data_IF_446441547460
#
_entry.id   IF_446441547460
#
_cell.length_a   1.000
_cell.length_b   1.000
_cell.length_c   1.000
_cell.angle_alpha   90.00
_cell.angle_beta   90.00
_cell.angle_gamma   90.00
#
_symmetry.space_group_name_H-M   'P 1'
#
loop_
_entity.id
_entity.type
_entity.pdbx_description
1 polymer ?
#
# COMPACT_ATOMS: atom_id res chain seq x y z
N UNK A 1 1.37 63.06 -29.33
CA UNK A 1 1.18 61.97 -30.76
C UNK A 1 0.17 60.97 -29.19
N UNK A 2 -0.51 60.87 -30.14
CA UNK A 2 -1.78 59.75 -30.14
C UNK A 2 -1.64 58.41 -30.82
N UNK A 3 -1.91 57.02 -30.33
CA UNK A 3 -2.10 55.97 -30.78
C UNK A 3 -3.20 55.09 -30.19
N UNK A 4 -4.41 55.67 -30.59
CA UNK A 4 -6.06 54.85 -30.14
C UNK A 4 -5.39 53.35 -30.80
N UNK A 5 -5.92 52.76 -29.89
CA UNK A 5 -6.31 50.89 -30.94
C UNK A 5 -7.02 50.13 -29.87
N UNK A 6 -8.17 50.50 -30.04
CA UNK A 6 -9.54 49.53 -29.34
C UNK A 6 -9.44 48.41 -29.21
N UNK A 7 -9.82 47.97 -28.87
CA UNK A 7 -11.57 47.44 -28.64
C UNK A 7 -11.44 45.88 -29.20
N UNK A 8 -12.15 44.90 -28.11
CA UNK A 8 -12.88 43.91 -28.74
C UNK A 8 -13.45 43.18 -27.39
N UNK A 9 -14.87 43.14 -27.38
CA UNK A 9 -16.17 42.97 -26.56
C UNK A 9 -15.64 40.77 -26.49
N UNK A 10 -15.94 40.48 -25.44
CA UNK A 10 -17.11 40.12 -24.22
C UNK A 10 -17.71 38.94 -24.87
N UNK A 11 -17.51 37.90 -24.02
CA UNK A 11 -18.74 37.06 -23.86
C UNK A 11 -18.72 37.00 -22.51
N UNK A 12 -20.22 36.70 -21.83
CA UNK A 12 -20.20 36.37 -20.81
C UNK A 12 -21.00 34.89 -20.95
N UNK A 13 -20.46 33.65 -19.50
CA UNK A 13 -21.55 32.75 -19.65
C UNK A 13 -20.89 32.21 -18.50
N UNK A 14 -21.52 32.25 -17.07
CA UNK A 14 -22.29 31.32 -16.47
C UNK A 14 -22.16 29.65 -16.40
N UNK A 15 -21.45 29.29 -15.06
CA UNK A 15 -22.43 28.45 -14.21
C UNK A 15 -21.70 27.11 -14.53
N UNK A 16 -20.87 26.09 -14.11
CA UNK A 16 -21.31 25.04 -12.86
C UNK A 16 -21.33 23.88 -14.46
N UNK A 17 -20.21 22.94 -14.07
CA UNK A 17 -20.40 21.35 -14.30
C UNK A 17 -18.53 20.86 -14.46
N UNK A 18 -18.14 20.06 -12.65
CA UNK A 18 -18.34 18.78 -12.38
C UNK A 18 -17.11 17.89 -13.66
N UNK A 19 -16.43 16.73 -12.85
CA UNK A 19 -16.00 16.00 -13.43
C UNK A 19 -14.91 15.42 -14.95
N UNK A 20 -14.22 15.33 -15.24
CA UNK A 20 -13.39 13.93 -14.08
C UNK A 20 -11.42 14.16 -15.05
N UNK A 21 -10.98 12.73 -14.61
CA UNK A 21 -9.76 12.29 -15.52
C UNK A 21 -8.41 12.91 -15.21
N UNK A 22 -7.39 12.51 -15.80
CA UNK A 22 -6.80 11.23 -15.47
C UNK A 22 -4.91 11.84 -15.46
N UNK A 23 -4.41 11.92 -14.60
CA UNK A 23 -2.81 11.73 -15.53
C UNK A 23 -2.04 10.28 -14.45
N UNK A 24 -2.34 9.05 -14.82
CA UNK A 24 -1.56 8.39 -15.20
C UNK A 24 -0.22 8.55 -15.87
N UNK A 25 0.86 8.54 -14.66
CA UNK A 25 2.21 8.40 -15.66
C UNK A 25 2.14 6.75 -15.58
N UNK A 26 1.89 6.24 -16.68
CA UNK A 26 2.56 5.01 -17.57
C UNK A 26 3.99 4.92 -17.55
N UNK A 27 4.76 4.22 -17.28
CA UNK A 27 6.33 3.76 -18.26
C UNK A 27 6.41 2.30 -17.62
N UNK A 28 5.60 1.78 -18.70
CA UNK A 28 6.29 0.63 -19.65
C UNK A 28 7.36 0.83 -19.81
N UNK A 29 8.31 -0.15 -19.55
CA UNK A 29 9.22 -0.79 -20.50
C UNK A 29 9.63 -2.36 -20.59
N UNK A 30 9.42 -2.98 -21.91
CA UNK A 30 9.19 -4.22 -21.99
C UNK A 30 10.67 -4.81 -21.90
N UNK A 31 10.50 -6.22 -21.22
CA UNK A 31 11.59 -7.21 -22.45
C UNK A 31 11.12 -8.41 -21.87
N UNK A 32 10.61 -9.08 -22.52
CA UNK A 32 10.09 -10.33 -23.09
C UNK A 32 10.83 -11.44 -23.57
N UNK A 33 10.82 -13.01 -24.01
CA UNK A 33 11.39 -13.77 -24.35
C UNK A 33 12.85 -13.97 -23.70
N UNK A 34 13.12 -15.18 -23.89
CA UNK A 34 12.31 -16.31 -23.84
C UNK A 34 13.73 -17.74 -23.44
N UNK A 35 13.53 -18.49 -22.88
CA UNK A 35 14.00 -19.93 -22.97
C UNK A 35 13.64 -20.83 -21.87
N UNK A 36 12.76 -21.75 -22.82
CA UNK A 36 11.93 -22.60 -22.52
C UNK A 36 13.13 -24.16 -22.63
N UNK A 37 13.59 -25.07 -21.79
CA UNK A 37 14.16 -26.46 -22.16
C UNK A 37 14.65 -26.61 -21.01
N UNK A 38 13.93 -27.70 -20.32
CA UNK A 38 15.05 -28.70 -19.91
C UNK A 38 14.08 -29.94 -19.34
N UNK A 39 13.10 -30.77 -19.79
CA UNK A 39 12.41 -32.18 -19.54
C UNK A 39 13.62 -32.93 -19.00
N UNK A 40 13.54 -32.90 -17.55
CA UNK A 40 14.13 -33.82 -16.65
C UNK A 40 13.34 -35.11 -16.16
N UNK A 41 12.41 -35.37 -16.54
CA UNK A 41 11.97 -36.73 -15.88
C UNK A 41 12.69 -37.92 -14.85
N UNK A 42 13.05 -37.66 -13.63
CA UNK A 42 13.25 -38.73 -12.96
C UNK A 42 12.20 -38.78 -11.53
N UNK A 43 11.36 -39.82 -11.91
CA UNK A 43 10.30 -40.28 -10.85
C UNK A 43 11.36 -41.01 -9.90
N UNK A 44 10.62 -40.44 -8.41
CA UNK A 44 11.29 -41.19 -7.53
C UNK A 44 10.94 -40.49 -5.87
N UNK A 45 9.65 -41.37 -5.60
CA UNK A 45 9.42 -40.97 -4.36
C UNK A 45 10.44 -40.06 -2.97
N UNK A 46 9.75 -39.15 -2.64
CA UNK A 46 9.49 -39.51 -0.98
C UNK A 46 8.98 -38.07 -0.66
N UNK A 47 7.89 -38.10 0.38
CA UNK A 47 7.05 -37.28 1.15
C UNK A 47 8.05 -36.52 1.46
N UNK A 48 8.75 -35.56 1.26
CA UNK A 48 8.64 -34.29 2.19
C UNK A 48 8.17 -33.19 1.95
N UNK A 49 7.44 -32.67 2.91
CA UNK A 49 6.49 -31.57 3.13
C UNK A 49 7.58 -30.06 2.51
N UNK A 50 6.75 -30.06 1.42
CA UNK A 50 7.70 -28.53 1.12
C UNK A 50 7.53 -27.59 1.99
N UNK A 51 8.70 -27.48 2.57
CA UNK A 51 9.16 -26.71 3.35
C UNK A 51 9.72 -25.75 2.68
N UNK A 52 9.41 -24.13 2.51
CA UNK A 52 10.14 -23.51 1.84
C UNK A 52 11.02 -23.03 3.08
N UNK A 53 11.88 -22.96 2.52
CA UNK A 53 12.79 -22.61 3.22
C UNK A 53 12.84 -20.99 3.28
N UNK A 54 11.61 -20.15 3.89
CA UNK A 54 11.71 -18.84 4.00
C UNK A 54 13.31 -18.29 4.36
N UNK A 55 14.08 -17.91 3.84
CA UNK A 55 15.45 -17.36 4.57
C UNK A 55 15.09 -16.49 5.33
N UNK A 56 15.71 -16.89 6.64
CA UNK A 56 15.59 -16.70 8.35
C UNK A 56 15.89 -14.88 8.43
N UNK A 57 14.34 -14.59 8.55
CA UNK A 57 13.85 -13.37 8.71
C UNK A 57 14.50 -13.13 10.11
N UNK A 58 15.01 -11.81 10.40
CA UNK A 58 15.86 -11.51 11.37
C UNK A 58 14.33 -11.01 12.46
N UNK A 59 13.11 -10.88 12.10
CA UNK A 59 12.32 -10.99 12.76
C UNK A 59 10.95 -11.70 12.62
N UNK A 60 10.97 -12.79 14.08
CA UNK A 60 9.52 -13.92 13.73
C UNK A 60 8.30 -13.69 14.34
N UNK A 61 7.69 -13.95 14.35
CA UNK A 61 6.27 -13.94 14.47
C UNK A 61 5.88 -12.64 15.58
N UNK A 62 6.21 -12.98 16.19
CA UNK A 62 6.24 -12.33 17.93
C UNK A 62 6.62 -10.75 17.63
N UNK A 63 7.86 -10.89 17.15
CA UNK A 63 8.49 -9.37 16.74
C UNK A 63 7.66 -8.52 16.16
N UNK A 64 7.09 -9.04 14.90
CA UNK A 64 6.41 -8.88 13.64
C UNK A 64 5.13 -8.48 14.51
N UNK A 65 4.52 -8.86 15.33
CA UNK A 65 2.83 -8.55 15.80
C UNK A 65 2.99 -7.60 16.85
N UNK A 66 4.11 -7.17 18.02
CA UNK A 66 4.73 -6.49 18.52
C UNK A 66 4.68 -5.47 17.78
N UNK A 67 5.10 -5.82 16.62
CA UNK A 67 5.86 -3.85 16.17
C UNK A 67 4.22 -3.51 15.67
N UNK A 68 4.18 -3.98 14.68
CA UNK A 68 2.42 -4.18 13.85
C UNK A 68 1.36 -3.38 15.33
N UNK A 69 1.41 -3.75 16.43
CA UNK A 69 0.28 -3.55 17.35
C UNK A 69 0.61 -2.68 17.80
N UNK A 70 1.93 -2.27 17.69
CA UNK A 70 2.48 -0.60 18.31
C UNK A 70 2.48 0.08 17.28
N UNK A 71 2.80 0.59 16.31
CA UNK A 71 1.75 0.92 15.37
C UNK A 71 0.77 1.51 15.07
N UNK A 72 0.19 0.21 15.10
CA UNK A 72 -1.18 0.78 15.17
C UNK A 72 -1.99 1.26 16.64
N UNK A 73 -1.80 0.97 17.55
CA UNK A 73 -1.70 1.80 18.92
C UNK A 73 -0.98 3.51 19.18
N UNK A 74 -0.50 3.84 18.35
CA UNK A 74 0.33 5.18 18.22
C UNK A 74 -0.52 5.72 17.01
N UNK A 75 -0.70 5.43 16.05
CA UNK A 75 -1.81 5.90 15.30
C UNK A 75 -3.19 6.33 15.94
N UNK A 76 -3.45 5.28 16.42
CA UNK A 76 -4.91 5.71 16.94
C UNK A 76 -4.79 6.74 18.50
N UNK A 77 -3.35 6.72 19.11
CA UNK A 77 -3.37 7.58 20.21
C UNK A 77 -2.81 9.13 20.06
N UNK A 78 -2.14 9.34 18.59
CA UNK A 78 -1.14 10.50 18.79
C UNK A 78 -2.24 10.86 17.03
N UNK A 79 -2.98 10.50 16.49
CA UNK A 79 -3.56 11.08 15.33
C UNK A 79 -5.00 11.46 15.61
N UNK A 80 -5.17 12.71 15.44
CA UNK A 80 -6.64 13.05 15.35
C UNK A 80 -7.36 12.52 14.53
N UNK A 81 -7.74 10.90 14.50
CA UNK A 81 -8.58 10.47 13.50
C UNK A 81 -9.94 10.51 13.38
N UNK A 82 -10.94 10.31 12.96
CA UNK A 82 -12.13 10.57 12.42
C UNK A 82 -12.87 9.39 13.29
N UNK A 83 -14.25 9.25 13.75
CA UNK A 83 -14.46 8.05 14.66
C UNK A 83 -14.70 6.53 14.14
N UNK A 84 -14.97 7.05 12.85
CA UNK A 84 -15.13 6.32 11.58
C UNK A 84 -13.44 5.44 11.63
N UNK A 85 -12.57 5.97 11.46
CA UNK A 85 -10.77 5.80 11.19
C UNK A 85 -10.49 4.74 12.20
N UNK A 86 -10.91 5.40 13.07
CA UNK A 86 -10.92 4.62 15.25
C UNK A 86 -11.17 3.66 15.28
N UNK A 87 -12.50 3.25 15.12
CA UNK A 87 -13.05 2.39 14.95
C UNK A 87 -12.66 1.12 14.21
N UNK A 88 -12.31 1.83 12.45
CA UNK A 88 -11.89 0.24 11.58
C UNK A 88 -10.28 0.45 11.75
N UNK A 89 -9.46 0.37 13.28
CA UNK A 89 -8.60 0.45 12.88
C UNK A 89 -7.99 -0.34 14.29
N UNK A 90 -9.50 -0.35 15.02
CA UNK A 90 -9.34 -1.21 16.14
C UNK A 90 -10.22 -2.08 15.99
N UNK A 91 -10.67 -2.34 14.91
CA UNK A 91 -11.34 -3.80 14.76
C UNK A 91 -9.74 -4.20 13.83
N UNK A 92 -9.19 -3.71 13.26
CA UNK A 92 -7.90 -4.40 12.20
C UNK A 92 -7.21 -4.80 13.20
N UNK A 93 -6.87 -4.25 14.24
CA UNK A 93 -6.10 -4.49 15.69
C UNK A 93 -6.26 -5.72 16.45
N UNK A 94 -7.85 -5.70 16.66
CA UNK A 94 -8.42 -6.67 17.30
C UNK A 94 -8.24 -8.20 16.28
N UNK A 95 -8.08 -8.06 14.68
CA UNK A 95 -8.63 -9.52 13.95
C UNK A 95 -7.35 -9.48 13.25
N UNK A 96 -6.10 -8.68 13.60
CA UNK A 96 -4.66 -8.66 13.42
C UNK A 96 -3.92 -10.43 13.17
N UNK A 97 -3.79 -11.17 12.08
CA UNK A 97 -2.90 -12.52 12.01
C UNK A 97 -1.74 -12.23 11.16
N UNK A 98 -1.00 -12.00 12.21
CA UNK A 98 0.85 -12.11 12.11
C UNK A 98 1.26 -13.20 11.34
N UNK A 99 0.81 -13.64 11.02
CA UNK A 99 0.51 -14.95 9.77
C UNK A 99 0.46 -14.65 8.24
N UNK A 100 -0.71 -14.15 7.95
CA UNK A 100 -1.28 -13.65 7.44
C UNK A 100 -0.48 -12.56 7.01
N UNK A 101 -0.57 -11.28 7.61
CA UNK A 101 0.46 -10.09 7.62
C UNK A 101 1.75 -10.46 7.09
N UNK A 102 2.79 -11.31 7.47
CA UNK A 102 4.12 -11.76 7.09
C UNK A 102 3.97 -12.58 5.84
N UNK A 103 3.07 -12.98 5.42
CA UNK A 103 2.76 -13.90 4.45
C UNK A 103 2.76 -12.98 2.95
N UNK A 104 1.92 -11.82 3.43
CA UNK A 104 1.45 -10.81 2.30
C UNK A 104 2.63 -9.90 1.99
N UNK A 105 3.09 -9.12 2.89
CA UNK A 105 4.32 -8.29 3.23
C UNK A 105 5.94 -8.65 3.37
N UNK A 106 5.70 -9.93 4.35
CA UNK A 106 7.42 -9.67 4.57
C UNK A 106 7.71 -11.11 3.37
N UNK A 107 9.21 -11.60 3.74
CA UNK A 107 10.05 -11.43 4.99
C UNK A 107 10.26 -10.94 5.07
N UNK A 108 10.83 -10.26 6.67
CA UNK A 108 10.96 -8.81 7.32
C UNK A 108 12.88 -9.13 7.75
N UNK A 109 13.60 -7.42 7.41
CA UNK A 109 14.81 -7.77 7.94
C UNK A 109 15.17 -6.74 8.82
N UNK A 110 13.64 -5.76 8.90
CA UNK A 110 14.13 -4.19 9.49
C UNK A 110 12.40 -3.70 10.09
N UNK A 111 12.47 -3.29 11.27
CA UNK A 111 11.24 -2.87 11.97
C UNK A 111 10.91 -1.56 10.64
N UNK A 112 11.33 -1.05 9.95
CA UNK A 112 11.57 -0.04 9.01
C UNK A 112 10.34 -0.80 8.21
N UNK A 113 10.93 -2.16 7.17
CA UNK A 113 9.87 -2.53 6.46
C UNK A 113 8.47 -2.87 7.12
N UNK A 114 8.62 -3.60 8.26
CA UNK A 114 7.29 -3.75 9.20
C UNK A 114 6.71 -2.75 9.14
N UNK A 115 6.87 -1.39 9.38
CA UNK A 115 6.01 -0.20 9.18
C UNK A 115 5.67 0.36 8.91
N UNK A 116 6.20 -0.05 7.21
CA UNK A 116 6.31 0.38 6.00
C UNK A 116 4.85 -0.40 5.48
N UNK A 117 5.08 -1.92 5.83
CA UNK A 117 4.08 -2.26 5.49
C UNK A 117 2.58 -2.37 6.03
N UNK A 118 3.01 -1.86 7.32
CA UNK A 118 2.04 -1.63 8.15
C UNK A 118 0.80 -0.44 7.80
N UNK A 119 1.92 0.86 7.12
CA UNK A 119 1.19 1.51 6.28
C UNK A 119 0.43 1.01 4.94
N UNK A 120 1.16 0.41 4.46
CA UNK A 120 0.37 -0.10 2.95
C UNK A 120 -1.08 -0.60 3.66
N UNK A 121 -0.79 -1.55 5.01
CA UNK A 121 -2.51 -2.41 4.91
C UNK A 121 -3.26 -1.64 5.72
N UNK A 122 -3.00 -0.54 6.34
CA UNK A 122 -4.17 0.03 6.70
C UNK A 122 -4.20 1.54 6.62
N UNK A 123 -3.43 2.48 5.69
CA UNK A 123 -3.35 3.84 5.46
C UNK A 123 -4.27 4.08 4.93
N UNK A 124 -5.08 3.62 4.21
CA UNK A 124 -6.81 3.61 3.36
C UNK A 124 -7.49 4.24 4.80
N UNK A 125 -6.72 3.45 5.35
CA UNK A 125 -8.22 3.82 6.88
C UNK A 125 -7.98 4.86 7.32
N UNK A 126 -6.75 5.52 7.47
CA UNK A 126 -6.46 6.44 8.18
C UNK A 126 -6.79 7.53 7.67
N UNK A 127 -7.74 8.17 8.08
CA UNK A 127 -8.41 9.97 8.04
C UNK A 127 -8.49 10.71 9.61
N UNK A 128 -8.05 11.82 9.22
CA UNK A 128 -8.12 12.98 10.27
C UNK A 128 -9.33 13.47 10.00
N UNK A 129 -9.79 14.02 11.48
CA UNK A 129 -10.78 14.96 11.79
C UNK A 129 -10.04 16.39 10.64
N UNK A 130 -10.85 17.00 10.48
CA UNK A 130 -10.58 18.40 9.28
C UNK A 130 -10.38 18.98 10.67
N UNK A 131 -9.50 20.34 11.03
CA UNK A 131 -9.60 21.43 12.24
C UNK A 131 -10.78 22.46 12.02
#
# INVERSE_FOLDING_TARGET
MEISGVSSKAYTSAAAAAEEEDELQETQEENAAEEAKEYGVAAKEKQEKDVTQFSSSDYDEDDVEEKATNYLKNIMFTTNLTDKSSAALQNYLNTFDVAKFIKNYGPFTSTAEISSAMYAAVGSLIKQQEE
#
